data_IF_648690536460
#
_entry.id   IF_648690536460
#
_cell.length_a   1.000
_cell.length_b   1.000
_cell.length_c   1.000
_cell.angle_alpha   90.00
_cell.angle_beta   90.00
_cell.angle_gamma   90.00
#
_symmetry.space_group_name_H-M   'P 1'
#
loop_
_entity.id
_entity.type
_entity.pdbx_description
1 polymer ?
#
# COMPACT_ATOMS: atom_id res chain seq x y z
N UNK A 1 14.89 -5.11 14.45
CA UNK A 1 15.26 -4.28 13.32
C UNK A 1 15.61 -3.02 13.45
N UNK A 2 16.65 -2.52 13.37
CA UNK A 2 16.83 -0.94 14.10
C UNK A 2 16.75 -0.31 12.60
N UNK A 3 15.93 -0.83 11.55
CA UNK A 3 15.61 0.29 10.00
C UNK A 3 15.09 1.62 10.56
N UNK A 4 16.31 2.71 10.25
CA UNK A 4 15.96 4.26 10.24
C UNK A 4 14.64 4.27 9.67
N UNK A 5 13.97 3.93 8.48
CA UNK A 5 13.08 4.00 8.61
C UNK A 5 11.84 3.89 9.37
N UNK A 6 12.03 3.19 10.96
CA UNK A 6 10.79 2.72 11.74
C UNK A 6 10.94 4.22 12.88
N UNK A 7 11.81 5.22 13.06
CA UNK A 7 12.07 6.00 13.54
C UNK A 7 11.92 6.96 12.77
N UNK A 8 11.24 8.36 13.56
CA UNK A 8 11.05 9.88 13.14
C UNK A 8 12.31 10.39 13.64
N UNK A 9 12.76 11.47 13.27
CA UNK A 9 14.11 12.16 12.66
C UNK A 9 13.80 12.72 14.28
N UNK A 10 13.28 12.52 15.57
CA UNK A 10 13.64 13.11 16.69
C UNK A 10 13.67 11.77 17.65
N UNK A 11 13.81 10.34 17.12
CA UNK A 11 14.55 9.40 17.80
C UNK A 11 15.81 9.50 18.10
N UNK A 12 16.52 9.25 18.93
CA UNK A 12 18.08 9.00 19.38
C UNK A 12 17.68 7.74 20.27
N UNK A 13 18.76 6.87 20.12
CA UNK A 13 19.32 5.84 20.82
C UNK A 13 18.88 5.61 22.65
N UNK A 14 19.97 6.42 22.92
CA UNK A 14 20.08 7.06 23.98
C UNK A 14 18.99 7.56 25.12
N UNK A 15 17.87 7.83 24.62
CA UNK A 15 16.31 8.61 24.74
C UNK A 15 15.71 7.25 25.69
N UNK A 16 15.68 7.41 27.10
CA UNK A 16 14.74 6.55 27.70
C UNK A 16 13.35 6.72 26.65
N UNK A 17 12.46 7.28 26.36
CA UNK A 17 11.54 8.21 25.83
C UNK A 17 11.40 7.71 24.36
N UNK A 18 12.99 7.29 23.55
CA UNK A 18 12.46 7.27 22.43
C UNK A 18 11.64 6.28 21.71
N UNK A 19 10.99 5.70 22.86
CA UNK A 19 10.12 4.43 21.78
C UNK A 19 8.79 5.45 22.00
N UNK A 20 8.46 6.80 22.12
CA UNK A 20 7.63 7.86 21.16
C UNK A 20 7.61 8.24 20.10
N UNK A 21 8.92 8.29 19.79
CA UNK A 21 9.64 8.43 18.37
C UNK A 21 9.44 7.17 17.42
N UNK A 22 8.99 6.28 17.76
CA UNK A 22 9.13 5.10 16.69
C UNK A 22 7.56 5.35 15.88
N UNK A 23 8.15 4.18 14.31
CA UNK A 23 6.96 4.73 13.37
C UNK A 23 6.30 3.62 13.60
N UNK A 24 5.04 3.59 13.61
CA UNK A 24 3.84 1.75 13.97
C UNK A 24 3.79 1.87 12.58
N UNK A 25 2.97 0.46 11.95
CA UNK A 25 1.62 0.10 10.83
C UNK A 25 1.04 0.24 11.42
N UNK A 26 -0.04 0.22 11.04
CA UNK A 26 -1.98 0.41 10.92
C UNK A 26 -2.35 -0.31 10.06
N UNK A 27 -3.35 -1.34 10.50
CA UNK A 27 -3.86 -2.01 9.55
C UNK A 27 -2.90 -2.43 8.93
N UNK A 28 -3.20 -3.00 7.13
CA UNK A 28 -2.85 -3.65 6.13
C UNK A 28 -1.00 -2.53 5.89
N UNK A 29 -0.78 -1.64 6.00
CA UNK A 29 0.27 -0.68 6.08
C UNK A 29 -0.09 0.45 5.86
N UNK A 30 -0.68 1.34 6.47
CA UNK A 30 -0.95 2.66 6.86
C UNK A 30 -0.02 2.96 7.90
N UNK A 31 0.27 4.35 8.04
CA UNK A 31 1.44 5.04 8.94
C UNK A 31 1.22 6.21 8.96
N UNK A 32 2.02 6.57 10.47
CA UNK A 32 2.11 8.36 10.67
C UNK A 32 3.33 8.48 10.72
N UNK A 33 3.63 9.17 10.09
CA UNK A 33 5.23 9.33 10.19
C UNK A 33 5.31 11.10 10.23
N UNK A 34 4.94 11.83 10.06
CA UNK A 34 5.42 13.46 10.27
C UNK A 34 4.23 14.39 10.71
N UNK A 35 4.31 14.98 11.46
CA UNK A 35 2.96 15.81 12.09
C UNK A 35 4.02 17.32 12.17
N UNK A 36 3.46 18.30 11.07
CA UNK A 36 3.62 19.39 10.72
C UNK A 36 2.84 20.23 11.87
N UNK A 37 1.67 19.64 12.61
CA UNK A 37 1.02 20.95 13.63
C UNK A 37 1.15 20.17 14.64
N UNK A 38 2.21 19.06 15.01
CA UNK A 38 1.81 19.09 16.49
C UNK A 38 3.10 17.76 16.94
N UNK A 39 2.94 16.69 18.02
CA UNK A 39 4.92 16.39 18.54
C UNK A 39 4.68 15.08 17.65
N UNK A 40 5.34 14.94 17.18
CA UNK A 40 6.52 14.35 16.15
C UNK A 40 6.33 12.73 16.70
N UNK A 41 4.95 12.00 16.83
CA UNK A 41 4.67 10.66 17.13
C UNK A 41 3.72 10.18 16.73
N UNK A 42 3.46 8.78 16.69
CA UNK A 42 2.32 7.72 15.80
C UNK A 42 1.97 7.71 16.98
N UNK A 43 2.35 7.80 18.00
CA UNK A 43 1.13 7.32 18.90
C UNK A 43 -0.15 8.33 19.39
N UNK A 44 -1.39 7.71 19.61
CA UNK A 44 -2.81 8.57 19.40
C UNK A 44 -3.03 9.14 18.07
N UNK A 45 -2.50 9.24 16.80
CA UNK A 45 -2.89 9.83 16.02
C UNK A 45 -2.87 8.54 14.81
N UNK A 46 -3.54 9.16 13.77
CA UNK A 46 -3.76 7.80 12.23
C UNK A 46 -4.16 8.77 11.38
N UNK A 47 -4.79 8.00 10.52
CA UNK A 47 -4.86 8.87 8.82
C UNK A 47 -6.36 8.84 9.10
N UNK A 48 -7.04 9.98 8.58
CA UNK A 48 -8.50 10.63 8.95
C UNK A 48 -9.03 10.04 7.47
N UNK A 49 -8.74 10.38 6.71
CA UNK A 49 -9.19 9.67 5.32
C UNK A 49 -7.99 10.19 3.79
N UNK A 50 -8.24 8.94 2.84
CA UNK A 50 -7.50 9.20 1.53
C UNK A 50 -8.37 8.81 0.88
N UNK A 51 -7.95 9.31 -0.38
CA UNK A 51 -8.53 9.16 -1.86
C UNK A 51 -7.24 8.25 -2.83
N UNK A 52 -7.23 7.70 -3.56
CA UNK A 52 -6.86 6.87 -4.52
C UNK A 52 -6.71 7.31 -5.49
N UNK A 53 -5.85 7.66 -6.86
CA UNK A 53 -6.29 8.06 -8.22
C UNK A 53 -5.64 6.88 -8.58
N UNK A 54 -6.10 6.36 -9.88
CA UNK A 54 -6.35 5.67 -10.76
C UNK A 54 -5.30 6.30 -12.39
N UNK A 55 -3.73 6.39 -11.37
CA UNK A 55 -2.76 7.24 -12.55
C UNK A 55 -2.62 6.08 -14.03
N UNK A 56 -3.45 4.93 -14.14
CA UNK A 56 -3.04 3.99 -15.12
C UNK A 56 -4.31 5.05 -15.81
N UNK A 57 -5.39 5.31 -15.93
CA UNK A 57 -6.60 6.18 -16.68
C UNK A 57 -5.54 7.77 -16.98
N UNK A 58 -4.78 7.85 -16.39
CA UNK A 58 -4.01 9.44 -17.23
C UNK A 58 -2.89 9.21 -18.47
N UNK A 59 -2.53 7.80 -18.37
CA UNK A 59 -1.38 7.26 -18.38
C UNK A 59 -1.85 7.03 -20.24
N UNK A 60 -3.07 6.12 -20.30
CA UNK A 60 -3.96 5.66 -21.52
C UNK A 60 -4.48 6.44 -22.18
N UNK A 61 -5.12 7.56 -21.29
CA UNK A 61 -5.50 8.89 -22.40
C UNK A 61 -4.46 9.97 -22.73
N UNK A 62 -3.08 9.52 -22.77
CA UNK A 62 -1.93 9.94 -23.01
C UNK A 62 -0.87 9.02 -24.17
N UNK A 63 -1.51 7.58 -24.27
CA UNK A 63 -1.01 6.88 -25.67
C UNK A 63 -1.08 6.88 -26.68
N UNK A 64 -1.87 8.15 -27.21
CA UNK A 64 -1.83 8.51 -28.88
C UNK A 64 -0.89 9.52 -29.14
N UNK A 65 -0.58 10.09 -28.24
CA UNK A 65 0.88 10.86 -28.54
C UNK A 65 2.06 10.13 -28.60
N UNK A 66 1.91 10.81 -29.79
CA UNK A 66 3.53 9.34 -30.48
C UNK A 66 5.14 10.15 -29.59
N UNK A 67 5.07 11.23 -29.58
CA UNK A 67 6.56 11.73 -28.93
C UNK A 67 6.68 11.53 -27.64
N UNK A 68 7.38 11.13 -27.25
CA UNK A 68 8.03 10.85 -25.91
C UNK A 68 7.75 11.58 -24.75
N UNK A 69 8.22 12.53 -24.77
CA UNK A 69 8.46 13.80 -23.69
C UNK A 69 7.04 14.51 -23.84
N UNK A 70 6.62 14.79 -24.88
CA UNK A 70 5.56 15.26 -25.35
C UNK A 70 4.13 14.22 -24.44
N UNK A 71 4.42 13.00 -24.49
CA UNK A 71 3.22 11.95 -23.88
C UNK A 71 3.67 12.09 -22.13
N UNK A 72 4.60 12.14 -21.91
CA UNK A 72 4.85 12.26 -20.41
C UNK A 72 4.73 13.53 -19.66
N UNK A 73 5.00 14.61 -20.51
CA UNK A 73 4.61 16.25 -20.19
C UNK A 73 3.22 16.35 -20.06
N UNK A 74 2.45 15.68 -20.96
CA UNK A 74 0.82 15.45 -20.87
C UNK A 74 0.44 14.90 -20.14
N UNK A 75 0.98 13.51 -19.40
CA UNK A 75 0.63 13.04 -17.79
C UNK A 75 0.73 13.63 -17.10
N UNK A 76 1.89 14.70 -16.64
CA UNK A 76 2.44 15.26 -15.28
C UNK A 76 1.22 16.25 -15.25
N UNK A 77 0.81 17.05 -16.49
CA UNK A 77 0.07 17.62 -16.04
C UNK A 77 -1.87 17.57 -15.83
N UNK A 78 -2.03 16.36 -16.33
CA UNK A 78 -3.04 15.65 -16.48
C UNK A 78 -3.13 15.32 -14.58
N UNK A 79 -2.15 14.38 -13.75
CA UNK A 79 -1.61 14.21 -12.78
C UNK A 79 -1.88 15.49 -11.74
N UNK A 80 -1.22 16.43 -12.11
CA UNK A 80 -1.01 17.66 -11.24
C UNK A 80 -2.84 18.39 -11.35
N UNK A 81 -3.50 18.00 -12.33
CA UNK A 81 -5.03 18.40 -12.03
C UNK A 81 -5.84 17.40 -11.35
N UNK A 82 -5.65 16.23 -11.43
CA UNK A 82 -6.00 15.60 -10.13
C UNK A 82 -5.51 15.21 -9.23
N UNK A 83 -4.33 15.67 -8.67
CA UNK A 83 -3.92 15.54 -7.77
C UNK A 83 -4.69 16.79 -6.58
N UNK A 84 -4.73 18.06 -7.50
CA UNK A 84 -5.39 19.58 -6.81
C UNK A 84 -7.09 18.96 -6.45
N UNK A 85 -7.42 18.25 -7.51
CA UNK A 85 -8.78 17.55 -7.11
C UNK A 85 -9.04 17.19 -5.86
N UNK A 86 -8.15 15.74 -5.55
CA UNK A 86 -7.95 15.38 -4.60
C UNK A 86 -7.84 15.41 -3.25
N UNK A 87 -7.11 17.21 -3.33
CA UNK A 87 -6.32 17.42 -2.04
C UNK A 87 -8.03 18.05 -1.71
N UNK A 88 -8.65 18.61 -2.42
CA UNK A 88 -10.30 19.63 -2.28
C UNK A 88 -10.92 18.65 -1.67
N UNK A 89 -10.71 17.66 -1.94
CA UNK A 89 -12.18 16.91 -2.32
C UNK A 89 -11.72 15.75 -0.44
N UNK A 90 -10.19 15.72 -0.16
CA UNK A 90 -9.74 15.02 1.09
C UNK A 90 -9.98 16.58 2.45
N UNK A 91 -9.73 17.58 2.05
CA UNK A 91 -9.98 18.89 3.08
C UNK A 91 -11.75 19.16 3.16
N UNK A 92 -12.04 18.96 2.20
CA UNK A 92 -13.98 18.86 2.29
C UNK A 92 -14.48 17.71 3.59
N UNK A 93 -13.83 15.91 2.72
CA UNK A 93 -13.94 15.76 4.00
C UNK A 93 -13.84 15.74 4.89
N UNK A 94 -12.20 16.03 5.26
CA UNK A 94 -12.14 16.88 7.06
C UNK A 94 -13.15 17.41 7.54
N UNK A 95 -13.65 19.08 6.71
CA UNK A 95 -14.55 19.65 7.19
C UNK A 95 -15.76 19.01 7.78
N UNK A 96 -16.45 17.93 7.02
CA UNK A 96 -17.28 17.36 7.17
C UNK A 96 -17.10 16.47 8.55
N UNK A 97 -15.95 15.94 8.66
CA UNK A 97 -15.85 15.00 9.77
C UNK A 97 -15.64 15.74 10.87
N UNK A 98 -14.61 16.94 10.99
CA UNK A 98 -14.46 17.35 12.42
C UNK A 98 -15.63 17.99 12.89
N UNK A 99 -16.95 18.10 12.28
CA UNK A 99 -18.21 18.45 13.34
C UNK A 99 -18.65 17.72 14.08
N UNK A 100 -17.89 16.04 13.71
CA UNK A 100 -18.81 15.12 14.87
C UNK A 100 -18.25 15.42 15.89
N UNK A 101 -19.28 14.55 16.99
CA UNK A 101 -19.15 14.82 18.45
C UNK A 101 -17.85 13.75 18.65
N UNK A 102 -17.62 14.20 20.41
CA UNK A 102 -17.24 12.86 20.95
C UNK A 102 -17.13 11.77 21.03
N UNK A 103 -18.90 11.91 21.48
CA UNK A 103 -19.49 10.61 22.26
C UNK A 103 -19.52 9.81 21.09
N UNK A 104 -19.99 9.89 19.30
CA UNK A 104 -19.71 9.38 18.72
C UNK A 104 -18.64 8.17 18.18
N UNK A 105 -17.39 8.55 19.04
CA UNK A 105 -16.02 7.92 18.97
C UNK A 105 -15.85 7.51 20.30
N UNK A 106 -15.96 6.05 20.51
CA UNK A 106 -15.70 5.43 21.99
C UNK A 106 -14.29 5.30 22.03
N UNK A 107 -13.17 5.53 20.94
CA UNK A 107 -11.68 5.36 20.73
C UNK A 107 -11.58 7.08 21.48
N UNK A 108 -11.51 7.97 21.02
CA UNK A 108 -11.69 9.31 21.57
C UNK A 108 -12.10 9.67 23.25
N UNK A 109 -13.21 9.42 23.25
CA UNK A 109 -13.83 9.12 24.55
C UNK A 109 -12.93 8.26 25.81
N UNK A 110 -12.18 7.32 25.29
CA UNK A 110 -10.83 6.66 26.30
C UNK A 110 -9.65 7.07 26.17
N UNK A 111 -9.50 8.44 25.65
CA UNK A 111 -8.50 9.49 25.49
C UNK A 111 -7.05 8.72 25.06
N UNK A 112 -7.40 7.58 23.83
CA UNK A 112 -6.47 6.62 22.91
C UNK A 112 -6.40 7.84 21.99
N UNK A 113 -6.87 8.83 21.75
CA UNK A 113 -6.76 9.64 20.48
C UNK A 113 -5.53 10.93 20.95
N UNK A 114 -4.56 11.58 20.56
CA UNK A 114 -3.61 12.58 21.16
C UNK A 114 -4.93 13.93 21.26
N UNK A 115 -4.64 14.59 22.38
CA UNK A 115 -5.49 15.13 22.95
C UNK A 115 -6.80 15.43 23.54
N UNK A 116 -7.52 13.83 23.33
CA UNK A 116 -8.59 13.49 23.09
C UNK A 116 -9.23 13.48 24.91
N UNK A 117 -8.00 13.28 25.91
CA UNK A 117 -8.33 13.53 27.66
C UNK A 117 -8.72 14.97 27.89
N UNK A 118 -8.83 16.00 26.90
CA UNK A 118 -9.19 17.69 27.24
C UNK A 118 -11.09 17.24 26.66
N UNK A 119 -11.66 16.33 26.02
CA UNK A 119 -12.30 16.64 25.18
C UNK A 119 -13.83 16.78 25.99
N UNK A 120 -15.01 16.60 26.04
CA UNK A 120 -16.02 16.40 26.31
C UNK A 120 -17.14 15.64 25.44
N UNK A 121 -17.89 14.76 26.33
CA UNK A 121 -18.77 14.22 24.87
C UNK A 121 -19.21 15.06 23.94
N UNK A 122 -20.02 16.40 24.52
CA UNK A 122 -20.58 17.15 23.25
C UNK A 122 -19.93 18.40 23.00
N UNK A 123 -18.11 17.70 23.19
CA UNK A 123 -17.04 18.61 22.10
C UNK A 123 -17.09 18.03 20.89
N UNK A 124 -16.73 18.88 19.72
CA UNK A 124 -16.27 18.35 18.46
C UNK A 124 -15.10 17.97 18.28
N UNK A 125 -14.90 16.80 17.66
CA UNK A 125 -13.50 15.87 17.31
C UNK A 125 -11.87 16.83 16.98
N UNK A 126 -12.60 18.15 16.48
CA UNK A 126 -11.98 18.90 15.47
C UNK A 126 -10.32 19.54 16.15
N UNK A 127 -10.06 19.64 17.00
CA UNK A 127 -8.80 19.73 17.57
C UNK A 127 -7.92 18.05 18.04
N UNK A 128 -8.96 17.33 17.34
CA UNK A 128 -7.94 15.47 18.32
C UNK A 128 -7.88 15.36 16.63
N UNK A 129 -8.61 15.59 15.60
CA UNK A 129 -8.53 15.08 13.91
C UNK A 129 -7.79 15.87 13.32
N UNK A 130 -7.30 17.09 13.62
CA UNK A 130 -6.56 18.39 13.35
C UNK A 130 -4.74 17.63 12.53
N UNK A 131 -4.45 16.68 13.74
CA UNK A 131 -3.43 15.88 14.14
C UNK A 131 -3.24 14.59 13.10
N UNK A 132 -4.31 13.85 12.57
CA UNK A 132 -4.58 13.04 11.36
C UNK A 132 -3.93 13.23 9.84
N UNK A 133 -3.56 12.86 9.51
CA UNK A 133 -3.06 12.24 7.87
C UNK A 133 -4.49 12.43 7.08
N UNK A 134 -4.22 13.43 5.94
CA UNK A 134 -4.92 13.12 4.26
C UNK A 134 -4.02 12.48 3.44
N UNK A 135 -4.22 11.30 3.10
CA UNK A 135 -3.54 10.62 2.50
C UNK A 135 -3.59 10.76 0.86
N UNK A 136 -2.66 10.58 -0.10
CA UNK A 136 -2.96 10.50 -1.71
C UNK A 136 -2.49 9.40 -1.96
N UNK A 137 -3.50 8.46 -2.38
CA UNK A 137 -3.32 7.13 -2.51
C UNK A 137 -3.05 6.89 -4.25
N UNK A 138 -2.17 5.47 -4.98
CA UNK A 138 -1.91 5.75 -6.21
C UNK A 138 -2.16 4.25 -6.49
N UNK A 139 -2.66 3.41 -7.64
CA UNK A 139 -2.65 2.36 -8.26
C UNK A 139 -2.40 2.27 -9.37
N UNK A 140 -2.00 0.96 -9.83
CA UNK A 140 -1.25 0.87 -11.29
C UNK A 140 0.26 1.49 -11.65
N UNK A 141 1.76 1.51 -11.02
CA UNK A 141 2.35 2.32 -11.39
C UNK A 141 3.05 1.17 -12.71
N UNK A 142 2.67 -0.17 -12.48
CA UNK A 142 3.02 -0.86 -13.43
C UNK A 142 2.62 -0.09 -14.91
N UNK A 143 1.18 -0.64 -14.68
CA UNK A 143 0.45 -0.23 -15.52
C UNK A 143 0.38 0.79 -16.49
N UNK A 144 0.70 1.93 -15.73
CA UNK A 144 1.08 3.16 -16.01
C UNK A 144 2.36 3.63 -16.49
N UNK A 145 3.63 3.05 -16.36
CA UNK A 145 4.86 3.05 -17.20
C UNK A 145 4.95 2.09 -18.35
N UNK A 146 3.73 1.11 -18.35
CA UNK A 146 3.42 0.34 -19.70
C UNK A 146 2.80 0.92 -20.40
N UNK A 147 2.05 1.70 -19.74
CA UNK A 147 1.52 2.43 -21.48
C UNK A 147 2.32 4.17 -21.74
N UNK A 148 3.31 4.74 -20.32
CA UNK A 148 4.00 5.78 -21.25
C UNK A 148 5.12 5.38 -21.88
N UNK A 149 6.17 4.07 -21.90
CA UNK A 149 6.95 3.52 -22.21
C UNK A 149 7.25 2.15 -22.44
N UNK A 150 6.03 1.25 -22.74
CA UNK A 150 5.59 0.17 -22.90
C UNK A 150 6.85 -1.03 -22.09
N UNK A 151 7.23 -0.34 -21.02
CA UNK A 151 7.68 -1.51 -19.69
C UNK A 151 7.34 -0.94 -18.33
N UNK A 152 7.32 -1.93 -17.79
CA UNK A 152 7.18 -1.48 -16.58
C UNK A 152 8.63 -1.19 -15.37
N UNK A 153 8.43 -0.95 -14.38
CA UNK A 153 9.57 -0.35 -13.74
C UNK A 153 10.43 -1.86 -12.84
N UNK A 154 9.94 -2.60 -13.14
CA UNK A 154 10.50 -4.24 -12.80
C UNK A 154 11.68 -4.38 -14.01
N UNK A 155 10.98 -4.36 -14.85
CA UNK A 155 11.68 -4.96 -16.15
C UNK A 155 12.71 -3.80 -16.83
N UNK A 156 12.57 -2.58 -16.46
CA UNK A 156 13.73 -1.37 -17.52
C UNK A 156 14.19 -0.56 -15.88
N UNK A 157 15.34 -0.25 -16.38
CA UNK A 157 15.59 1.35 -15.67
C UNK A 157 15.14 2.48 -15.76
N UNK A 158 14.83 2.81 -17.27
CA UNK A 158 14.14 4.32 -17.75
C UNK A 158 12.52 3.77 -17.19
N UNK A 159 11.81 3.01 -16.83
CA UNK A 159 10.57 2.84 -16.33
C UNK A 159 11.10 2.99 -14.87
N UNK A 160 11.88 2.40 -14.05
CA UNK A 160 12.30 2.66 -12.79
C UNK A 160 12.27 4.20 -12.84
N UNK A 161 13.32 4.55 -13.68
CA UNK A 161 13.93 6.58 -12.90
C UNK A 161 11.94 7.15 -13.38
N UNK A 162 11.77 7.28 -13.84
CA UNK A 162 10.46 7.47 -14.32
C UNK A 162 9.27 7.03 -13.03
N UNK A 163 8.99 6.20 -12.66
CA UNK A 163 8.30 5.48 -11.89
C UNK A 163 8.36 6.33 -10.98
N UNK A 164 10.07 6.47 -10.47
CA UNK A 164 10.18 7.41 -8.65
C UNK A 164 9.82 9.04 -9.16
N UNK A 165 10.38 9.01 -10.38
CA UNK A 165 9.83 10.41 -10.64
C UNK A 165 8.24 10.99 -10.21
N UNK A 166 7.61 10.67 -11.33
CA UNK A 166 5.93 10.19 -10.79
C UNK A 166 5.76 10.46 -9.22
N UNK A 167 6.40 9.10 -8.31
CA UNK A 167 5.73 9.66 -7.18
C UNK A 167 6.80 9.99 -5.83
N UNK A 168 7.55 10.79 -6.46
CA UNK A 168 8.03 11.96 -5.76
C UNK A 168 7.29 13.49 -6.41
N UNK A 169 6.97 13.57 -7.50
CA UNK A 169 6.08 14.07 -7.71
C UNK A 169 5.25 14.59 -6.84
N UNK A 170 4.18 13.55 -6.83
CA UNK A 170 2.96 13.05 -5.85
C UNK A 170 3.44 13.29 -4.57
N UNK A 171 4.31 13.07 -3.95
CA UNK A 171 4.86 13.09 -2.36
C UNK A 171 5.17 15.27 -2.60
N UNK A 172 6.09 15.60 -3.87
CA UNK A 172 5.96 17.23 -3.23
C UNK A 172 4.74 18.25 -3.71
N UNK A 173 3.97 17.59 -4.16
CA UNK A 173 2.99 18.03 -4.38
C UNK A 173 2.53 17.49 -2.54
N UNK A 174 2.10 16.41 -2.39
CA UNK A 174 1.24 16.31 -0.82
C UNK A 174 2.12 17.11 -0.17
N UNK A 175 3.77 17.51 0.00
CA UNK A 175 4.12 18.87 0.55
C UNK A 175 3.76 20.16 1.07
N UNK A 176 2.88 20.21 -0.68
CA UNK A 176 2.71 21.92 -0.74
C UNK A 176 1.69 21.77 -0.14
N UNK A 177 0.51 21.10 -0.55
CA UNK A 177 -0.82 20.63 0.26
C UNK A 177 -0.69 20.98 1.69
N UNK A 178 0.28 20.29 2.36
CA UNK A 178 0.30 20.38 3.72
C UNK A 178 0.72 21.97 4.21
N UNK A 179 1.50 22.89 3.25
CA UNK A 179 1.69 24.02 3.27
C UNK A 179 0.33 25.07 3.17
N UNK A 180 -0.31 24.73 2.29
CA UNK A 180 -1.62 25.31 1.46
C UNK A 180 -2.84 25.28 2.06
N UNK A 181 -2.74 24.11 2.52
CA UNK A 181 -4.47 23.82 3.36
C UNK A 181 -3.66 23.70 4.92
N UNK A 182 -2.84 23.58 5.74
CA UNK A 182 -2.27 23.54 7.17
C UNK A 182 -3.01 22.30 7.34
N UNK A 183 -2.71 21.27 6.81
CA UNK A 183 -3.29 19.71 7.28
C UNK A 183 -1.72 19.03 6.81
N UNK A 184 -1.75 17.57 7.84
CA UNK A 184 -0.96 16.52 6.91
C UNK A 184 -1.24 16.17 5.55
N UNK A 185 -0.63 16.11 4.82
CA UNK A 185 -0.70 15.20 3.44
C UNK A 185 -0.01 14.34 3.65
N UNK A 186 0.15 13.03 3.32
CA UNK A 186 1.04 12.31 2.98
C UNK A 186 1.30 11.06 2.03
N UNK A 187 1.52 10.55 0.73
CA UNK A 187 1.49 10.14 -0.21
C UNK A 187 1.29 8.31 0.73
N UNK A 188 0.52 7.23 -0.15
CA UNK A 188 -0.03 6.27 0.50
C UNK A 188 0.18 5.21 -0.97
N UNK A 189 0.80 4.37 -0.42
CA UNK A 189 0.48 2.92 -1.76
C UNK A 189 -0.51 2.26 -1.44
N UNK A 190 -1.17 2.93 -2.09
CA UNK A 190 -2.85 1.98 -1.65
C UNK A 190 -2.95 0.31 -1.30
N UNK A 191 -3.80 -0.11 -0.60
CA UNK A 191 -3.74 -1.48 -0.25
C UNK A 191 -5.35 -1.62 -1.23
N UNK A 192 -4.91 -1.83 -2.64
CA UNK A 192 -6.26 -1.28 -3.59
C UNK A 192 -6.71 -2.69 -3.61
N UNK A 193 -7.56 -3.07 -2.87
CA UNK A 193 -8.63 -4.56 -2.28
C UNK A 193 -9.45 -4.67 -4.01
N UNK A 194 -10.43 -3.86 -3.26
CA UNK A 194 -11.45 -3.72 -4.85
C UNK A 194 -11.21 -2.92 -5.96
N UNK A 195 -10.64 -1.69 -5.65
CA UNK A 195 -10.34 -0.77 -6.32
C UNK A 195 -9.75 -1.60 -7.63
N UNK A 196 -8.70 -1.98 -7.69
CA UNK A 196 -7.35 -2.80 -8.57
C UNK A 196 -8.59 -3.37 -10.04
N UNK A 197 -9.46 -4.14 -9.52
CA UNK A 197 -10.19 -4.96 -10.29
C UNK A 197 -11.65 -3.81 -10.77
N UNK A 198 -12.02 -2.79 -10.09
CA UNK A 198 -12.68 -1.76 -10.85
C UNK A 198 -12.62 -0.96 -11.55
N UNK A 199 -11.33 -0.31 -11.28
CA UNK A 199 -10.81 0.50 -12.17
C UNK A 199 -10.15 -0.42 -13.18
N UNK A 200 -9.40 -1.60 -13.32
CA UNK A 200 -9.79 -2.10 -14.89
C UNK A 200 -10.41 -2.41 -15.54
N UNK A 201 -11.47 -2.47 -14.89
CA UNK A 201 -13.12 -2.99 -15.64
C UNK A 201 -13.90 -1.94 -16.03
N UNK A 202 -13.35 -0.56 -15.64
CA UNK A 202 -13.79 0.75 -16.33
C UNK A 202 -12.59 1.16 -17.56
N UNK A 203 -11.61 0.79 -17.08
CA UNK A 203 -10.96 1.37 -18.33
C UNK A 203 -10.80 0.49 -19.67
N UNK A 204 -11.36 -0.61 -19.60
CA UNK A 204 -11.15 -2.14 -20.17
C UNK A 204 -12.46 -1.59 -20.78
N UNK A 205 -13.54 -1.18 -20.50
CA UNK A 205 -14.84 -0.79 -20.98
C UNK A 205 -14.88 0.49 -22.30
N UNK A 206 -13.97 1.34 -21.44
CA UNK A 206 -14.08 2.86 -22.06
C UNK A 206 -12.99 2.54 -23.22
N UNK A 207 -11.62 1.78 -23.37
CA UNK A 207 -10.73 1.81 -23.94
C UNK A 207 -9.93 0.58 -24.63
N UNK A 208 -11.10 -0.54 -24.06
CA UNK A 208 -10.69 -1.59 -24.87
C UNK A 208 -9.96 -2.33 -23.97
N UNK A 209 -9.29 -3.70 -24.62
CA UNK A 209 -8.11 -4.54 -23.63
C UNK A 209 -6.72 -4.22 -24.48
N UNK A 210 -6.38 -3.64 -23.94
CA UNK A 210 -4.47 -2.97 -23.85
C UNK A 210 -3.45 -4.24 -23.36
N UNK A 211 -2.81 -5.02 -24.24
CA UNK A 211 -1.92 -5.97 -23.97
C UNK A 211 -1.07 -4.87 -22.94
N UNK A 212 -0.93 -5.77 -21.44
CA UNK A 212 0.15 -5.54 -20.74
C UNK A 212 -0.33 -4.31 -19.68
N UNK A 213 -1.65 -4.13 -19.83
CA UNK A 213 -2.33 -2.81 -19.18
C UNK A 213 -3.71 -2.64 -18.71
N UNK A 214 -4.69 -3.13 -19.77
CA UNK A 214 -6.02 -3.89 -19.24
C UNK A 214 -6.68 -4.95 -19.60
N UNK A 215 -5.47 -6.02 -19.70
CA UNK A 215 -5.48 -7.32 -20.49
C UNK A 215 -5.97 -8.37 -19.15
N UNK A 216 -5.69 -7.78 -17.71
CA UNK A 216 -5.59 -8.90 -16.52
C UNK A 216 -7.14 -8.09 -16.03
N UNK A 217 -7.60 -8.65 -15.20
CA UNK A 217 -8.57 -8.45 -14.39
C UNK A 217 -8.43 -7.27 -13.58
N UNK A 218 -7.30 -6.81 -12.84
CA UNK A 218 -6.42 -6.31 -12.03
C UNK A 218 -5.49 -5.23 -12.24
N UNK A 219 -4.85 -4.25 -11.37
CA UNK A 219 -3.82 -3.59 -11.70
C UNK A 219 -2.93 -3.92 -10.58
N UNK A 220 -1.77 -3.59 -11.07
CA UNK A 220 -0.65 -3.68 -10.13
C UNK A 220 -1.03 -2.61 -8.50
N UNK A 221 -1.07 -3.32 -7.19
CA UNK A 221 -1.15 -2.68 -6.42
C UNK A 221 0.03 -1.46 -6.47
N UNK A 222 -0.46 -0.69 -6.19
CA UNK A 222 0.70 0.73 -5.42
C UNK A 222 1.87 0.79 -7.31
N UNK A 223 2.97 0.69 -6.25
CA UNK A 223 4.07 0.89 -6.39
C UNK A 223 4.82 -0.47 -6.81
N UNK A 224 3.97 -1.64 -6.48
CA UNK A 224 4.78 -2.64 -6.15
C UNK A 224 5.12 -3.17 -8.09
N UNK A 225 6.08 -4.36 -7.70
CA UNK A 225 6.52 -5.00 -9.39
C UNK A 225 5.38 -6.14 -9.30
N UNK A 226 4.92 -6.33 -10.57
CA UNK A 226 3.62 -7.05 -10.73
C UNK A 226 3.79 -8.39 -10.38
N UNK A 227 2.45 -8.96 -9.58
CA UNK A 227 2.93 -10.54 -9.16
C UNK A 227 3.01 -11.38 -9.84
N UNK A 228 2.78 -11.74 -11.19
CA UNK A 228 3.09 -12.38 -12.20
C UNK A 228 4.54 -12.54 -13.00
N UNK A 229 5.47 -11.19 -12.65
CA UNK A 229 6.69 -10.81 -13.14
C UNK A 229 7.66 -11.83 -12.34
N UNK A 230 8.54 -12.45 -13.26
CA UNK A 230 9.38 -13.52 -12.59
C UNK A 230 10.21 -12.75 -12.26
N UNK A 231 11.06 -12.50 -10.55
CA UNK A 231 12.35 -12.07 -10.67
C UNK A 231 12.76 -12.54 -9.42
N UNK A 232 14.16 -12.32 -8.63
CA UNK A 232 14.35 -12.72 -7.43
C UNK A 232 13.69 -11.71 -6.26
N UNK A 233 13.66 -12.35 -5.04
CA UNK A 233 13.15 -11.54 -3.91
C UNK A 233 14.22 -10.33 -3.98
N UNK A 234 15.71 -10.35 -4.10
CA UNK A 234 16.44 -9.32 -4.18
C UNK A 234 16.10 -8.21 -5.59
N UNK A 235 15.95 -8.80 -6.18
CA UNK A 235 15.68 -7.88 -7.35
C UNK A 235 14.38 -6.71 -7.40
N UNK A 236 13.51 -7.67 -6.54
CA UNK A 236 12.05 -7.25 -6.33
C UNK A 236 12.25 -5.54 -5.45
N UNK A 237 13.35 -6.26 -3.48
CA UNK A 237 13.49 -5.37 -3.09
C UNK A 237 14.45 -3.73 -3.68
N UNK A 238 15.40 -4.51 -4.59
CA UNK A 238 16.46 -2.81 -5.39
C UNK A 238 15.01 -2.13 -5.85
N UNK A 239 13.90 -2.66 -6.72
CA UNK A 239 12.95 -2.28 -7.40
C UNK A 239 11.93 -1.12 -6.04
N UNK A 240 11.68 -1.90 -5.52
CA UNK A 240 10.16 -1.37 -4.40
C UNK A 240 11.17 -0.12 -3.36
N UNK A 241 12.23 -0.65 -3.12
CA UNK A 241 12.57 0.31 -1.60
C UNK A 241 12.96 1.27 -1.81
N UNK A 242 13.17 2.06 -3.04
CA UNK A 242 12.99 3.64 -2.81
C UNK A 242 11.97 4.35 -3.15
N UNK A 243 11.13 3.56 -2.88
CA UNK A 243 9.18 4.04 -3.11
C UNK A 243 8.88 3.95 -1.84
N UNK A 244 9.15 3.01 -1.04
CA UNK A 244 8.76 3.34 0.95
C UNK A 244 9.14 4.71 1.10
N UNK A 245 10.34 5.22 0.71
CA UNK A 245 10.53 6.52 1.39
C UNK A 245 9.36 7.68 1.25
N UNK A 246 8.86 7.60 -0.48
CA UNK A 246 7.87 8.34 -0.89
C UNK A 246 6.39 8.42 -0.22
N UNK A 247 6.43 6.98 -0.12
CA UNK A 247 5.03 6.72 0.08
C UNK A 247 5.17 6.66 2.21
N UNK A 248 4.94 7.63 2.85
CA UNK A 248 5.03 8.36 3.93
C UNK A 248 4.26 7.81 4.82
N UNK A 249 2.82 7.82 4.05
CA UNK A 249 1.27 7.39 4.89
C UNK A 249 1.40 5.82 4.97
N UNK A 250 1.95 4.95 4.49
CA UNK A 250 2.19 3.23 4.22
C UNK A 250 2.12 3.22 2.76
N UNK A 251 3.14 1.89 3.06
CA UNK A 251 3.69 1.05 2.24
C UNK A 251 3.66 -0.08 2.73
N UNK A 252 3.94 -1.44 1.75
CA UNK A 252 4.30 -2.84 2.41
C UNK A 252 5.00 -3.44 1.49
N UNK A 253 6.03 -4.45 1.60
CA UNK A 253 6.86 -5.21 0.51
C UNK A 253 6.13 -6.90 0.90
N UNK A 254 6.37 -7.45 -0.02
CA UNK A 254 5.42 -8.57 -0.13
C UNK A 254 6.83 -9.68 -0.93
N UNK A 255 7.40 -10.79 0.05
CA UNK A 255 7.85 -11.90 -0.35
C UNK A 255 6.87 -13.00 -0.62
N UNK A 256 6.84 -14.11 -1.54
CA UNK A 256 6.16 -15.10 -2.07
C UNK A 256 7.56 -16.22 -2.14
N UNK A 257 7.06 -16.88 -1.14
CA UNK A 257 7.86 -17.98 -0.85
C UNK A 257 7.43 -19.67 -0.91
N UNK A 258 8.51 -20.46 -1.36
CA UNK A 258 8.20 -21.79 -1.91
C UNK A 258 7.86 -22.49 -0.56
N UNK A 259 7.11 -23.74 -0.29
CA UNK A 259 6.84 -24.61 0.48
C UNK A 259 6.38 -24.08 1.71
N UNK A 260 7.21 -24.88 3.12
CA UNK A 260 6.68 -24.70 4.77
C UNK A 260 7.67 -24.27 5.19
N UNK A 261 8.30 -22.73 5.52
CA UNK A 261 9.19 -21.90 6.23
C UNK A 261 9.38 -22.83 7.66
N UNK A 262 8.64 -23.98 8.26
CA UNK A 262 8.55 -24.15 9.36
C UNK A 262 9.82 -25.18 9.70
N UNK A 263 10.69 -25.69 8.69
CA UNK A 263 11.55 -26.63 8.31
C UNK A 263 12.70 -25.79 8.22
N UNK A 264 12.70 -24.76 7.53
CA UNK A 264 13.85 -23.99 6.91
C UNK A 264 13.36 -22.11 7.52
N UNK A 265 13.84 -22.16 8.74
CA UNK A 265 13.37 -20.74 9.26
C UNK A 265 14.33 -19.56 8.92
N UNK A 266 15.92 -20.77 7.82
CA UNK A 266 16.88 -18.99 7.75
C UNK A 266 16.37 -18.55 6.31
N UNK A 267 15.28 -18.61 5.57
CA UNK A 267 14.95 -18.31 4.96
C UNK A 267 13.86 -16.91 5.15
N UNK A 268 13.84 -16.95 6.57
CA UNK A 268 13.06 -15.94 6.94
C UNK A 268 13.92 -15.02 7.39
N UNK A 269 15.07 -15.79 7.97
CA UNK A 269 16.03 -14.65 8.38
C UNK A 269 16.84 -14.01 6.98
N UNK A 270 16.50 -14.69 6.29
CA UNK A 270 17.37 -13.98 4.85
C UNK A 270 16.46 -13.04 4.63
N UNK A 271 15.18 -13.08 4.30
CA UNK A 271 14.20 -12.26 4.14
C UNK A 271 14.55 -10.61 4.87
N UNK A 272 14.40 -10.71 6.31
CA UNK A 272 14.49 -10.30 7.22
C UNK A 272 16.24 -9.39 7.42
N UNK A 273 17.28 -9.96 7.08
CA UNK A 273 18.05 -9.69 6.98
C UNK A 273 18.68 -8.60 5.26
N UNK A 274 17.50 -9.08 4.21
CA UNK A 274 17.08 -8.50 2.70
C UNK A 274 16.95 -6.95 3.12
N UNK A 275 16.02 -6.78 3.73
CA UNK A 275 14.60 -5.56 3.91
C UNK A 275 15.61 -4.72 5.07
N UNK A 276 16.79 -5.44 6.12
CA UNK A 276 17.11 -4.50 6.86
C UNK A 276 18.50 -3.51 5.64
N UNK A 277 18.95 -4.49 4.93
CA UNK A 277 20.12 -4.19 3.94
C UNK A 277 19.05 -2.65 2.71
N UNK A 278 17.88 -3.01 2.43
CA UNK A 278 17.43 -1.93 1.81
C UNK A 278 16.70 -1.05 2.37
N UNK A 279 16.87 -0.54 3.95
CA UNK A 279 15.61 -0.22 4.83
C UNK A 279 14.17 -0.36 4.44
N UNK A 280 13.64 -1.26 4.17
CA UNK A 280 12.62 -1.95 4.06
C UNK A 280 11.77 -2.00 5.79
N UNK A 281 11.07 -1.02 5.83
CA UNK A 281 10.62 -1.04 8.13
C UNK A 281 9.40 -1.91 7.77
N UNK A 282 8.68 -1.96 6.64
CA UNK A 282 7.48 -3.30 6.76
C UNK A 282 7.34 -4.30 5.80
N UNK A 283 7.53 -5.21 5.98
CA UNK A 283 7.09 -6.33 4.82
C UNK A 283 5.90 -7.46 5.42
N UNK A 284 6.18 -8.72 4.62
CA UNK A 284 5.45 -9.96 4.57
C UNK A 284 6.01 -11.13 3.66
N UNK A 285 6.36 -11.95 4.61
CA UNK A 285 6.44 -13.29 3.94
C UNK A 285 5.19 -13.63 3.79
N UNK A 286 4.79 -14.24 2.64
CA UNK A 286 3.95 -15.04 2.15
C UNK A 286 3.96 -16.71 1.69
N UNK A 287 3.72 -17.63 2.45
CA UNK A 287 3.61 -18.69 1.75
C UNK A 287 2.34 -19.63 2.10
N UNK A 288 1.94 -20.33 1.48
CA UNK A 288 0.47 -21.50 1.23
C UNK A 288 0.71 -21.90 2.86
N UNK A 289 -0.39 -22.41 3.57
CA UNK A 289 -0.65 -22.74 4.55
C UNK A 289 -2.00 -23.26 4.50
N UNK A 290 -2.21 -24.62 4.22
CA UNK A 290 -4.13 -25.01 4.04
C UNK A 290 -4.09 -26.09 5.23
N UNK A 291 -4.81 -25.96 6.02
CA UNK A 291 -5.48 -26.97 6.80
C UNK A 291 -6.93 -27.45 6.61
N UNK A 292 -6.63 -28.73 7.08
CA UNK A 292 -7.92 -29.27 6.66
C UNK A 292 -9.10 -29.33 8.50
N UNK A 293 -9.93 -28.84 7.89
CA UNK A 293 -11.37 -28.68 9.33
C UNK A 293 -11.89 -29.74 9.70
N UNK A 294 -11.35 -30.80 8.84
CA UNK A 294 -11.94 -32.06 9.66
C UNK A 294 -10.68 -32.75 10.99
N UNK A 295 -9.66 -32.99 10.07
CA UNK A 295 -8.25 -33.26 11.65
C UNK A 295 -7.06 -32.78 11.82
N UNK A 296 -7.38 -31.21 11.23
CA UNK A 296 -6.27 -30.45 11.51
C UNK A 296 -5.07 -30.38 11.25
N UNK A 297 -4.98 -31.08 9.74
CA UNK A 297 -3.72 -31.76 9.08
C UNK A 297 -3.53 -30.36 8.26
N UNK A 298 -2.01 -29.87 8.37
CA UNK A 298 -2.12 -28.41 8.03
C UNK A 298 -0.53 -29.05 6.83
N UNK A 299 -0.90 -28.21 5.34
CA UNK A 299 0.47 -28.57 4.33
C UNK A 299 0.28 -27.38 3.94
N UNK A 300 1.61 -27.26 2.51
CA UNK A 300 1.79 -25.48 1.93
C UNK A 300 1.37 -26.43 0.47
N UNK A 301 0.51 -27.48 0.36
CA UNK A 301 0.09 -27.79 -1.26
C UNK A 301 -1.20 -27.44 -1.35
N UNK A 302 -1.66 -26.10 -2.59
CA UNK A 302 -2.82 -25.44 -2.97
C UNK A 302 -2.94 -26.50 -3.97
N UNK A 303 -2.52 -27.66 -4.65
CA UNK A 303 -3.26 -28.49 -5.24
C UNK A 303 -4.31 -29.53 -4.72
N UNK A 304 -4.19 -29.57 -3.12
CA UNK A 304 -5.38 -30.66 -2.58
C UNK A 304 -6.38 -30.65 -2.91
N UNK A 305 -6.97 -31.23 -3.23
CA UNK A 305 -8.96 -31.54 -3.32
C UNK A 305 -9.58 -31.76 -2.29
N UNK A 306 -8.55 -33.00 -1.89
CA UNK A 306 -8.69 -33.77 -0.05
C UNK A 306 -7.39 -34.11 0.47
N UNK A 307 -8.25 -34.33 1.65
CA UNK A 307 -6.82 -34.01 3.03
C UNK A 307 -6.40 -35.70 2.88
N UNK A 308 -5.71 -35.62 2.80
CA UNK A 308 -4.19 -36.92 2.98
C UNK A 308 -4.24 -38.03 4.18
N UNK A 309 -4.41 -37.15 5.19
CA UNK A 309 -4.45 -37.99 6.34
C UNK A 309 -5.98 -38.40 6.97
N UNK A 310 -7.07 -37.80 6.29
CA UNK A 310 -8.30 -38.47 6.83
C UNK A 310 -9.47 -38.25 5.07
N UNK A 311 -9.32 -37.76 4.46
CA UNK A 311 -9.80 -37.93 3.02
C UNK A 311 -11.15 -36.72 2.73
N UNK A 312 -11.08 -35.54 4.38
CA UNK A 312 -12.01 -34.75 3.96
C UNK A 312 -11.95 -33.79 3.32
N UNK A 313 -12.97 -33.29 2.77
CA UNK A 313 -12.87 -32.27 1.44
C UNK A 313 -12.78 -30.87 1.66
N UNK A 314 -13.28 -30.55 2.92
CA UNK A 314 -13.39 -29.18 4.04
C UNK A 314 -11.55 -28.75 4.71
N UNK A 315 -11.42 -28.34 3.35
CA UNK A 315 -9.64 -27.92 3.41
C UNK A 315 -9.88 -26.06 3.07
N UNK A 316 -9.52 -25.81 4.57
CA UNK A 316 -9.10 -24.18 4.41
C UNK A 316 -7.47 -23.96 3.86
N UNK A 317 -7.61 -22.50 3.22
CA UNK A 317 -6.36 -22.31 2.20
C UNK A 317 -6.15 -21.10 2.90
N UNK A 318 -5.37 -20.86 4.29
CA UNK A 318 -4.92 -19.64 4.48
C UNK A 318 -4.01 -18.99 3.69
N UNK A 319 -4.44 -17.78 2.35
CA UNK A 319 -3.34 -17.50 2.40
C UNK A 319 -3.71 -15.13 2.57
N UNK A 320 -2.54 -15.15 1.87
CA UNK A 320 -2.78 -13.61 1.82
C UNK A 320 -2.50 -12.43 0.95
N UNK A 321 -3.11 -11.70 0.40
CA UNK A 321 -3.43 -10.71 -0.46
C UNK A 321 -3.84 -9.41 -0.31
N UNK A 322 -2.81 -8.68 -0.53
CA UNK A 322 -3.19 -7.38 0.25
C UNK A 322 -3.22 -7.54 1.60
N UNK A 323 -4.47 -7.02 1.47
CA UNK A 323 -5.28 -6.64 2.86
C UNK A 323 -5.89 -7.86 3.24
N UNK A 324 -6.04 -9.05 2.32
CA UNK A 324 -7.17 -10.10 2.73
C UNK A 324 -6.10 -11.10 3.20
N UNK A 325 -7.00 -11.38 4.67
CA UNK A 325 -6.53 -12.87 5.21
C UNK A 325 -7.73 -13.09 6.05
N UNK A 326 -8.08 -14.29 4.85
CA UNK A 326 -8.98 -15.07 4.83
C UNK A 326 -8.76 -16.49 4.71
N UNK A 327 -9.36 -17.16 5.10
CA UNK A 327 -9.45 -19.14 5.35
C UNK A 327 -9.86 -19.15 4.01
N UNK A 328 -10.49 -18.91 3.56
CA UNK A 328 -11.60 -19.54 2.32
C UNK A 328 -11.44 -18.47 0.98
N UNK A 329 -10.74 -18.64 -0.43
CA UNK A 329 -10.99 -17.58 -1.21
C UNK A 329 -11.94 -17.38 -2.00
N UNK A 330 -13.45 -18.04 -1.91
CA UNK A 330 -14.30 -17.94 -2.19
C UNK A 330 -15.12 -16.36 -1.84
N UNK A 331 -14.95 -16.14 -0.92
CA UNK A 331 -15.36 -14.55 -0.44
C UNK A 331 -14.15 -13.50 -1.33
N UNK A 332 -13.60 -13.60 -2.06
CA UNK A 332 -12.23 -12.86 -2.69
C UNK A 332 -12.93 -12.28 -3.82
N UNK A 333 -12.94 -11.24 -4.08
CA UNK A 333 -13.35 -10.86 -5.70
C UNK A 333 -12.54 -11.21 -6.56
N UNK A 334 -13.00 -10.44 -7.75
CA UNK A 334 -12.67 -11.64 -8.82
C UNK A 334 -11.37 -11.27 -9.01
N UNK A 335 -11.01 -9.63 -9.04
CA UNK A 335 -9.96 -9.07 -9.32
C UNK A 335 -8.59 -9.77 -8.45
N UNK A 336 -9.05 -10.18 -6.83
CA UNK A 336 -7.93 -10.51 -6.19
C UNK A 336 -7.63 -12.07 -6.39
N UNK A 337 -8.71 -12.77 -6.92
CA UNK A 337 -8.48 -14.44 -7.26
C UNK A 337 -7.63 -14.18 -8.93
N UNK A 338 -8.22 -13.17 -9.20
CA UNK A 338 -6.82 -13.25 -10.32
C UNK A 338 -5.24 -12.72 -10.31
N UNK A 339 -5.36 -11.72 -9.57
CA UNK A 339 -3.84 -11.54 -9.26
C UNK A 339 -3.18 -12.85 -8.12
N UNK A 340 -3.81 -13.48 -7.19
CA UNK A 340 -3.71 -15.02 -6.45
C UNK A 340 -3.61 -15.65 -7.61
N UNK A 341 -3.54 -16.25 -8.86
CA UNK A 341 -3.68 -17.52 -9.71
C UNK A 341 -2.24 -17.00 -10.53
N UNK A 342 -1.85 -15.28 -10.88
CA UNK A 342 -1.32 -14.82 -11.23
C UNK A 342 0.62 -14.76 -11.03
N UNK A 343 -0.07 -15.00 -9.51
CA UNK A 343 1.15 -14.88 -8.42
C UNK A 343 2.54 -15.85 -8.40
N UNK A 344 3.80 -15.00 -8.95
CA UNK A 344 5.11 -16.32 -8.88
C UNK A 344 5.63 -15.94 -7.50
N UNK A 345 6.60 -17.33 -7.35
CA UNK A 345 7.55 -16.65 -6.27
C UNK A 345 8.42 -16.63 -6.69
N UNK A 346 9.37 -15.73 -5.73
CA UNK A 346 10.62 -15.54 -5.88
C UNK A 346 11.71 -15.84 -5.41
N UNK A 347 13.15 -16.34 -6.15
CA UNK A 347 13.96 -16.67 -5.60
C UNK A 347 14.70 -16.11 -4.41
N UNK A 348 14.84 -16.25 -3.41
CA UNK A 348 15.67 -15.91 -2.04
C UNK A 348 17.56 -16.27 -2.21
#
# INVERSE_FOLDING_TARGET
LDATFNQSEDWKAEDPKRYIHEVATMGCRTRVFENYFGPKTSIGRGNISFTTINIVRLAIECMEIKDKEERINSFFAKLDKVLDLTAKQLVERYNFQKTAYAKQFPMVMRSLWLGADKLKADDTIESVINQGTLSIGFIGLAECLKALLGKHHGEDNEAQELGLKIVTYMRDRANDFTKMYQHNFSVLATPAEGLSGKFTLKDRKEFGELEGITDRDYYTNSNHVPVYYKCSAKHKAEVEAPYHDLTRAGHIFYVEIDGDATHNPQVIMNVVDMMDHYNIGYGSVNHNRNRCMTCGFENADNTLESCPHCCGHHIDRLQRITGYLVGTTDRWNNGKLAELNDRVRHDI
#
